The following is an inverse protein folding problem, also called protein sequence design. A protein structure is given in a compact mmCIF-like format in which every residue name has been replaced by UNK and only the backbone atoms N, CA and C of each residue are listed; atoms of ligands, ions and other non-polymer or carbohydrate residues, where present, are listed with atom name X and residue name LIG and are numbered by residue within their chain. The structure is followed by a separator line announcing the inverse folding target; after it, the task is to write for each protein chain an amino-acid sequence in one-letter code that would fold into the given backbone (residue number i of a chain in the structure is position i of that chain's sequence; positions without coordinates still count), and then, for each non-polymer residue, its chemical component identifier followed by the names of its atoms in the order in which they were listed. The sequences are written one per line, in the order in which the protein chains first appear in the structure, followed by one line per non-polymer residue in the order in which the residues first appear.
data_IF_571259933694
#
_entry.id   IF_571259933694
#
_cell.length_a   1.000
_cell.length_b   1.000
_cell.length_c   1.000
_cell.angle_alpha   90.00
_cell.angle_beta   90.00
_cell.angle_gamma   90.00
#
_symmetry.space_group_name_H-M   'P 1'
#
loop_
_entity.id
_entity.type
_entity.pdbx_description
1 polymer ?
#
# COMPACT_ATOMS: atom_id res chain seq x y z
N UNK A 1 20.22 23.30 -15.46
CA UNK A 1 20.03 23.84 -14.44
C UNK A 1 21.06 23.62 -13.40
N UNK A 2 20.97 24.26 -12.33
CA UNK A 2 22.38 23.49 -11.23
C UNK A 2 21.10 23.57 -9.85
N UNK A 3 19.89 24.30 -9.79
CA UNK A 3 18.88 23.92 -8.76
C UNK A 3 17.64 23.76 -10.16
N UNK A 4 16.45 22.92 -9.60
CA UNK A 4 15.01 23.40 -9.62
C UNK A 4 14.47 22.59 -8.38
N UNK A 5 13.20 23.05 -8.26
CA UNK A 5 12.07 22.90 -7.39
C UNK A 5 10.57 22.88 -7.80
N UNK A 6 9.55 21.68 -7.94
CA UNK A 6 8.85 21.63 -8.50
C UNK A 6 7.96 22.62 -7.21
N UNK A 7 6.95 23.23 -7.47
CA UNK A 7 6.09 24.18 -6.57
C UNK A 7 4.93 23.51 -6.18
N UNK A 8 4.28 24.36 -5.23
CA UNK A 8 2.31 23.91 -5.65
C UNK A 8 2.00 22.24 -5.15
N UNK A 9 3.25 21.33 -4.76
CA UNK A 9 3.11 20.20 -4.50
C UNK A 9 2.11 19.74 -3.62
N UNK A 10 0.46 19.56 -3.29
CA UNK A 10 -0.25 19.22 -2.52
C UNK A 10 -0.10 17.96 -1.60
N UNK A 11 0.18 17.28 -0.66
CA UNK A 11 -0.11 15.94 -0.08
C UNK A 11 -1.45 15.51 -0.68
N UNK A 12 -1.46 14.33 -1.48
CA UNK A 12 -2.98 13.93 -1.71
C UNK A 12 -3.74 13.45 -0.58
N UNK A 13 -5.25 13.80 -0.76
CA UNK A 13 -5.88 13.58 1.08
C UNK A 13 -7.47 13.38 -0.38
N UNK A 14 -7.77 12.13 0.15
CA UNK A 14 -9.04 12.03 -0.56
C UNK A 14 -9.97 12.50 0.38
N UNK A 15 -10.79 13.17 -0.14
CA UNK A 15 -12.05 14.52 0.46
C UNK A 15 -13.16 13.65 0.74
N UNK A 16 -13.54 12.61 -0.56
CA UNK A 16 -14.66 12.05 -0.48
C UNK A 16 -14.49 10.60 0.43
N UNK A 17 -13.62 10.18 0.78
CA UNK A 17 -13.46 8.45 1.57
C UNK A 17 -13.70 9.52 3.08
N UNK A 18 -12.51 11.08 3.39
CA UNK A 18 -13.44 11.86 4.63
C UNK A 18 -14.64 11.92 4.76
N UNK A 19 -15.38 12.56 4.01
CA UNK A 19 -16.55 12.62 3.82
C UNK A 19 -17.40 11.73 4.62
N UNK A 20 -17.10 10.42 4.11
CA UNK A 20 -18.18 9.00 4.54
C UNK A 20 -17.14 8.49 5.86
N UNK A 21 -16.36 9.12 6.71
CA UNK A 21 -15.78 8.97 7.69
C UNK A 21 -14.86 7.34 7.49
N UNK A 22 -14.24 7.52 6.25
CA UNK A 22 -13.15 6.51 6.10
C UNK A 22 -11.93 7.31 6.07
N UNK A 23 -10.53 6.00 6.03
CA UNK A 23 -9.73 6.30 6.31
C UNK A 23 -8.63 7.45 5.00
N UNK A 24 -9.13 7.70 4.05
CA UNK A 24 -8.62 7.51 2.64
C UNK A 24 -7.10 6.54 2.39
N UNK A 25 -6.65 6.71 1.55
CA UNK A 25 -5.10 6.27 1.22
C UNK A 25 -4.42 6.23 2.41
N UNK A 26 -4.07 4.76 2.95
CA UNK A 26 -3.06 4.67 4.40
C UNK A 26 -2.32 4.05 3.71
N UNK A 27 -1.35 3.40 2.48
CA UNK A 27 -0.03 2.98 2.35
C UNK A 27 0.74 3.89 1.45
N UNK A 28 1.86 3.95 2.06
CA UNK A 28 2.99 5.17 1.21
C UNK A 28 3.08 5.13 0.14
N UNK A 29 3.46 4.11 -0.16
CA UNK A 29 4.12 3.77 -1.63
C UNK A 29 2.57 4.38 -2.42
N UNK A 30 1.52 3.77 -2.14
CA UNK A 30 0.16 4.79 -3.25
C UNK A 30 -0.28 6.23 -3.01
N UNK A 31 -0.32 6.62 -2.02
CA UNK A 31 -0.44 8.19 -1.14
C UNK A 31 0.66 8.76 -1.72
N UNK A 32 2.24 8.62 -2.43
CA UNK A 32 3.19 9.07 -2.58
C UNK A 32 2.37 9.09 -4.44
N UNK A 33 2.26 7.94 -4.58
CA UNK A 33 2.13 7.62 -5.92
C UNK A 33 0.64 8.66 -6.68
N UNK A 34 -0.15 8.96 -5.49
CA UNK A 34 -1.78 9.32 -5.33
C UNK A 34 -1.27 10.78 -5.61
N UNK A 35 -0.35 11.52 -5.14
CA UNK A 35 0.49 12.72 -5.13
C UNK A 35 0.81 13.36 -6.52
N UNK A 36 1.98 12.50 -6.75
CA UNK A 36 2.57 12.48 -8.17
C UNK A 36 1.71 12.29 -9.08
N UNK A 37 0.72 11.78 -9.13
CA UNK A 37 0.35 11.74 -10.58
C UNK A 37 -1.38 12.64 -10.59
N UNK A 38 -1.61 13.14 -8.65
CA UNK A 38 -2.61 13.86 -8.96
C UNK A 38 -1.60 15.25 -9.28
N UNK A 39 -0.65 15.87 -8.44
CA UNK A 39 0.20 17.03 -9.25
C UNK A 39 0.22 17.06 -10.91
N UNK A 40 0.34 15.84 -11.44
CA UNK A 40 0.96 15.97 -12.76
C UNK A 40 -0.35 15.93 -13.95
N UNK A 41 -1.44 15.38 -13.35
CA UNK A 41 -2.39 14.95 -14.20
C UNK A 41 -3.86 15.76 -13.64
N UNK A 42 -3.99 16.29 -12.51
CA UNK A 42 -4.75 17.51 -11.88
C UNK A 42 -6.41 16.84 -11.49
N UNK A 43 -6.57 15.71 -12.12
CA UNK A 43 -7.70 14.58 -11.75
C UNK A 43 -6.94 13.19 -11.31
N UNK A 44 -7.14 12.89 -9.75
CA UNK A 44 -6.93 11.46 -9.58
C UNK A 44 -8.44 10.83 -9.31
N UNK A 45 -8.48 9.63 -9.61
CA UNK A 45 -9.63 9.24 -9.30
C UNK A 45 -9.09 7.93 -8.20
N UNK A 46 -9.07 7.86 -7.05
CA UNK A 46 -8.18 7.12 -5.64
C UNK A 46 -9.00 6.07 -5.88
N UNK A 47 -10.41 5.47 -6.07
CA UNK A 47 -10.96 4.48 -5.88
C UNK A 47 -10.56 3.48 -7.70
N UNK A 48 -9.97 4.03 -8.64
CA UNK A 48 -9.68 3.64 -10.17
C UNK A 48 -7.94 3.14 -9.64
N UNK A 49 -7.21 4.78 -9.22
CA UNK A 49 -5.92 4.03 -8.52
C UNK A 49 -5.77 2.71 -7.51
N UNK A 50 -6.53 3.04 -6.59
CA UNK A 50 -6.24 1.45 -5.38
C UNK A 50 -7.19 0.62 -6.00
N UNK A 51 -7.85 0.28 -6.92
CA UNK A 51 -8.35 -1.09 -7.67
C UNK A 51 -7.64 -1.43 -8.46
N UNK A 52 -6.93 -0.71 -9.42
CA UNK A 52 -6.30 -1.51 -10.42
C UNK A 52 -5.09 -1.69 -10.35
N UNK A 53 -4.01 -0.50 -8.92
CA UNK A 53 -2.59 -1.20 -8.62
C UNK A 53 -2.87 -2.86 -7.85
N UNK A 54 -4.20 -2.80 -7.74
CA UNK A 54 -4.20 -4.12 -6.46
C UNK A 54 -4.44 -3.69 -5.31
N UNK A 55 -3.48 -2.53 -4.73
CA UNK A 55 -3.50 -2.74 -3.41
C UNK A 55 -4.95 -2.52 -2.75
N UNK A 56 -5.69 -1.88 -3.13
CA UNK A 56 -7.32 -2.21 -2.25
C UNK A 56 -7.22 -4.08 -1.80
N UNK A 57 -6.59 -5.03 -2.52
CA UNK A 57 -6.83 -6.31 -2.62
C UNK A 57 -6.02 -6.90 -1.51
N UNK A 58 -4.82 -6.39 -1.63
CA UNK A 58 -3.67 -6.47 -0.73
C UNK A 58 -3.48 -6.37 0.89
N UNK A 59 -3.20 -7.99 1.35
CA UNK A 59 -3.11 -8.19 2.90
C UNK A 59 -1.33 -8.68 3.63
N UNK A 60 -0.86 -7.93 4.11
CA UNK A 60 0.71 -8.50 4.63
C UNK A 60 0.76 -9.05 5.86
N UNK A 61 0.57 -9.98 6.46
CA UNK A 61 0.81 -10.46 8.48
C UNK A 61 1.90 -10.74 8.53
N UNK A 62 2.99 -10.01 9.52
CA UNK A 62 3.69 -10.90 10.16
C UNK A 62 3.64 -11.20 11.72
N UNK A 63 4.44 -12.33 11.91
CA UNK A 63 3.44 -12.93 13.17
C UNK A 63 4.31 -12.38 14.42
N UNK A 64 4.62 -11.21 14.42
CA UNK A 64 5.67 -9.97 15.25
C UNK A 64 4.92 -8.65 14.85
N UNK A 65 3.48 -8.49 14.10
CA UNK A 65 3.13 -7.31 13.42
C UNK A 65 4.49 -6.40 13.08
N UNK A 66 5.21 -6.45 12.88
CA UNK A 66 6.23 -5.65 12.77
C UNK A 66 6.22 -4.64 11.08
N UNK A 67 5.38 -3.42 11.30
CA UNK A 67 5.08 -2.31 10.75
C UNK A 67 6.17 -2.76 9.06
N UNK A 68 7.08 -3.57 8.98
CA UNK A 68 7.65 -3.91 7.24
C UNK A 68 7.17 -4.51 6.86
N UNK A 69 6.02 -5.50 7.28
CA UNK A 69 5.10 -6.28 6.35
C UNK A 69 4.67 -5.67 5.65
N UNK A 70 3.98 -4.25 5.78
CA UNK A 70 3.50 -3.09 4.29
C UNK A 70 4.62 -2.82 3.17
N UNK A 71 5.66 -3.61 3.57
CA UNK A 71 6.52 -3.22 2.36
C UNK A 71 7.85 -4.55 2.25
N UNK A 72 6.66 -5.68 1.97
CA UNK A 72 7.35 -7.34 1.87
C UNK A 72 6.57 -7.60 0.91
N UNK A 73 7.41 -7.62 -0.54
CA UNK A 73 6.45 -8.17 -1.50
C UNK A 73 7.57 -7.84 -2.58
N UNK A 74 7.33 -7.96 -3.78
CA UNK A 74 8.11 -8.15 -4.74
C UNK A 74 7.65 -6.65 -5.42
N UNK A 75 8.92 -5.50 -5.01
CA UNK A 75 8.79 -4.48 -5.46
C UNK A 75 8.91 -3.75 -7.40
N UNK A 76 9.92 -4.83 -7.59
CA UNK A 76 10.10 -5.14 -9.16
C UNK A 76 9.42 -5.52 -9.96
N UNK A 77 8.36 -5.69 -9.58
CA UNK A 77 6.75 -5.76 -10.31
C UNK A 77 5.66 -5.31 -9.80
N UNK A 78 5.25 -5.23 -8.90
CA UNK A 78 4.24 -4.41 -8.38
C UNK A 78 4.12 -3.09 -8.20
N UNK A 79 5.22 -2.49 -7.98
CA UNK A 79 5.35 -0.81 -7.66
C UNK A 79 5.28 -0.24 -9.25
N UNK A 80 5.89 -0.68 -10.12
CA UNK A 80 6.20 -0.26 -11.75
C UNK A 80 4.76 -0.35 -12.25
N UNK A 81 4.10 -1.78 -11.68
CA UNK A 81 3.10 -2.00 -12.18
C UNK A 81 1.74 -1.05 -11.81
N UNK A 82 1.72 -0.32 -10.66
CA UNK A 82 0.62 -0.13 -10.41
C UNK A 82 0.55 1.18 -10.86
N UNK A 83 1.82 2.00 -11.29
CA UNK A 83 1.51 3.22 -11.95
C UNK A 83 1.11 3.19 -13.56
N UNK A 84 1.67 1.63 -14.09
CA UNK A 84 1.41 1.17 -15.53
C UNK A 84 -0.32 1.14 -15.64
N UNK A 85 -0.83 0.14 -14.19
CA UNK A 85 -2.00 -0.03 -14.18
C UNK A 85 -3.29 1.24 -14.05
N UNK A 86 -2.69 2.63 -13.54
CA UNK A 86 -3.35 3.68 -13.62
C UNK A 86 -3.24 4.04 -15.11
N UNK A 87 -2.16 3.82 -16.11
CA UNK A 87 -2.71 4.75 -17.71
C UNK A 87 -1.08 5.43 -17.56
N UNK A 88 0.25 4.93 -16.77
CA UNK A 88 1.23 5.60 -17.42
C UNK A 88 2.96 5.03 -17.60
N UNK A 89 3.56 5.47 -18.14
CA UNK A 89 4.50 4.77 -18.41
C UNK A 89 5.41 4.52 -16.68
N UNK A 90 6.62 3.65 -16.63
CA UNK A 90 6.92 3.69 -15.14
C UNK A 90 8.68 3.80 -15.44
N UNK A 91 9.41 4.92 -14.96
CA UNK A 91 10.77 4.36 -14.68
C UNK A 91 10.90 3.86 -13.33
N UNK A 92 11.58 2.35 -13.57
CA UNK A 92 11.52 1.86 -12.16
C UNK A 92 12.95 1.64 -12.00
N UNK A 93 13.21 1.89 -10.80
CA UNK A 93 14.70 1.04 -10.24
C UNK A 93 15.49 0.83 -8.98
N UNK A 94 15.72 -0.46 -8.78
CA UNK A 94 15.58 -0.66 -7.47
C UNK A 94 16.98 -1.25 -7.18
N UNK A 95 17.46 -1.57 -6.39
CA UNK A 95 18.36 -2.04 -5.77
C UNK A 95 18.02 -3.03 -4.10
N UNK A 96 18.30 -4.16 -3.74
CA UNK A 96 18.29 -4.88 -2.59
C UNK A 96 19.44 -4.86 -2.03
N UNK A 97 19.22 -5.60 -0.49
CA UNK A 97 20.42 -5.60 0.33
C UNK A 97 21.65 -6.33 -0.23
N UNK A 98 21.06 -7.57 -0.65
CA UNK A 98 22.21 -8.40 -1.32
C UNK A 98 23.16 -7.91 -2.26
N UNK A 99 22.70 -6.45 -3.08
CA UNK A 99 23.47 -6.51 -4.24
C UNK A 99 24.21 -5.41 -4.63
N UNK A 100 25.53 -5.33 -3.28
CA UNK A 100 26.18 -4.34 -2.75
C UNK A 100 26.94 -3.90 -3.45
N UNK A 101 27.32 -5.00 -4.74
CA UNK A 101 28.40 -4.26 -6.38
C UNK A 101 27.60 -3.27 -7.12
N UNK A 102 26.59 -3.54 -7.17
CA UNK A 102 25.87 -2.49 -7.79
C UNK A 102 25.32 -1.10 -7.26
N UNK A 103 25.89 -0.36 -6.09
CA UNK A 103 25.08 0.60 -5.41
C UNK A 103 25.88 1.50 -6.14
N UNK A 104 26.47 1.47 -6.20
CA UNK A 104 27.45 3.09 -7.32
C UNK A 104 26.50 3.22 -8.41
N UNK A 105 26.99 2.49 -8.65
CA UNK A 105 25.65 2.14 -10.22
C UNK A 105 24.65 2.45 -10.42
N UNK A 106 23.87 1.47 -9.78
CA UNK A 106 22.41 2.00 -9.51
C UNK A 106 22.07 3.57 -8.55
N UNK A 107 22.59 3.74 -7.64
CA UNK A 107 22.27 5.09 -7.28
C UNK A 107 22.67 6.26 -8.20
N UNK A 108 23.85 6.12 -9.03
CA UNK A 108 24.50 7.02 -9.99
C UNK A 108 23.19 7.57 -10.78
N UNK A 109 22.44 5.99 -11.62
CA UNK A 109 21.69 5.72 -12.32
C UNK A 109 19.67 6.16 -11.76
N UNK A 110 19.94 6.26 -11.11
CA UNK A 110 18.63 6.97 -10.24
C UNK A 110 18.92 8.42 -10.06
N UNK A 111 19.83 8.96 -9.87
CA UNK A 111 19.96 9.73 -9.06
C UNK A 111 19.66 10.98 -10.77
N UNK A 112 20.53 10.07 -12.30
CA UNK A 112 20.12 11.01 -13.49
C UNK A 112 18.74 11.03 -13.58
N UNK A 113 17.96 9.61 -13.30
CA UNK A 113 16.26 9.64 -13.67
C UNK A 113 15.67 11.05 -12.95
N UNK A 114 15.96 10.67 -11.14
CA UNK A 114 15.13 11.81 -10.70
C UNK A 114 15.24 13.23 -11.27
N UNK A 115 16.52 13.46 -11.76
CA UNK A 115 17.18 14.68 -11.98
C UNK A 115 16.24 15.10 -13.69
N UNK A 116 16.38 13.87 -14.14
CA UNK A 116 15.31 14.10 -15.63
C UNK A 116 13.65 13.92 -15.27
N UNK A 117 13.63 13.43 -14.10
CA UNK A 117 12.04 13.80 -13.74
C UNK A 117 11.41 15.02 -13.29
N UNK A 118 12.50 15.54 -12.32
CA UNK A 118 12.29 16.81 -11.71
C UNK A 118 12.48 17.41 -12.95
N UNK A 119 13.14 17.56 -13.89
CA UNK A 119 12.88 18.62 -15.18
C UNK A 119 12.00 18.55 -16.14
N UNK A 120 11.01 17.37 -16.43
CA UNK A 120 10.41 16.91 -17.55
C UNK A 120 8.52 17.30 -16.32
N UNK A 121 9.16 17.94 -15.42
CA UNK A 121 7.43 18.27 -14.23
C UNK A 121 7.11 17.01 -13.53
N UNK A 122 7.65 15.58 -13.42
CA UNK A 122 7.40 14.64 -12.60
C UNK A 122 7.68 14.12 -11.74
N UNK A 123 7.41 14.01 -10.34
CA UNK A 123 7.97 13.12 -9.15
C UNK A 123 8.29 12.33 -9.30
N UNK A 124 9.49 12.25 -8.48
CA UNK A 124 9.91 10.75 -7.88
C UNK A 124 9.82 10.16 -6.60
N UNK A 125 8.80 8.98 -7.36
CA UNK A 125 8.63 8.26 -6.30
C UNK A 125 9.61 7.37 -4.94
N UNK A 126 9.78 7.43 -3.78
CA UNK A 126 10.87 7.20 -2.66
C UNK A 126 11.15 6.41 -2.12
N UNK A 127 11.52 5.28 -1.73
CA UNK A 127 12.00 4.31 -0.53
C UNK A 127 12.90 5.34 0.06
N UNK A 128 12.51 5.01 1.86
CA UNK A 128 13.38 5.55 2.91
C UNK A 128 13.47 7.29 2.94
N UNK A 129 12.03 7.91 2.68
CA UNK A 129 11.88 9.07 2.35
C UNK A 129 11.24 9.51 3.73
N UNK A 130 11.88 8.92 5.16
CA UNK A 130 11.17 9.00 6.78
C UNK A 130 11.16 7.98 7.11
N UNK A 131 11.05 7.55 7.99
CA UNK A 131 10.14 6.43 8.91
C UNK A 131 10.29 5.13 7.99
N UNK A 132 11.24 4.99 7.11
CA UNK A 132 11.40 3.37 6.12
C UNK A 132 9.71 3.79 5.58
N UNK A 133 9.22 4.68 4.99
CA UNK A 133 8.31 4.86 4.39
C UNK A 133 8.79 5.24 2.67
N UNK A 134 7.62 5.08 1.99
CA UNK A 134 7.71 5.79 0.61
C UNK A 134 7.66 7.36 0.80
N UNK A 135 8.27 8.46 0.20
CA UNK A 135 8.12 9.60 -0.15
C UNK A 135 8.29 9.84 -1.52
N UNK A 136 8.53 11.44 -1.44
CA UNK A 136 8.81 12.17 -2.91
C UNK A 136 9.79 12.89 -2.94
N UNK A 137 10.14 12.92 -3.88
CA UNK A 137 12.01 13.85 -4.17
C UNK A 137 11.11 15.05 -5.48
N UNK A 138 10.84 16.38 -4.88
CA UNK A 138 10.37 17.37 -5.29
C UNK A 138 10.92 18.09 -6.27
N UNK A 139 12.35 18.26 -5.90
CA UNK A 139 13.78 19.12 -6.48
C UNK A 139 14.54 18.39 -5.90
N UNK A 140 15.97 19.30 -6.79
CA UNK A 140 17.02 18.60 -6.61
C UNK A 140 18.03 20.22 -6.71
N UNK A 141 18.89 20.38 -5.61
CA UNK A 141 20.44 21.47 -5.63
C UNK A 141 21.45 21.13 -5.98
N UNK A 142 21.95 21.06 -7.02
CA UNK A 142 23.11 20.49 -7.18
C UNK A 142 24.58 21.14 -6.96
N UNK A 143 24.66 22.21 -6.63
CA UNK A 143 25.57 23.03 -5.60
C UNK A 143 25.32 22.50 -4.23
N UNK A 144 24.71 22.20 -3.32
CA UNK A 144 24.24 21.47 -2.79
C UNK A 144 24.63 20.05 -2.17
N UNK A 145 24.44 18.90 -3.35
CA UNK A 145 24.15 17.86 -3.54
C UNK A 145 23.00 17.44 -2.97
N UNK A 146 21.85 18.15 -2.81
CA UNK A 146 20.91 17.76 -1.82
C UNK A 146 19.54 17.36 -2.75
N UNK A 147 18.59 16.72 -2.25
CA UNK A 147 17.06 16.49 -3.26
C UNK A 147 16.00 17.26 -2.34
N UNK A 148 15.29 17.70 -2.61
CA UNK A 148 14.11 18.50 -1.37
C UNK A 148 13.46 17.55 -1.84
N UNK A 149 12.87 16.96 -0.76
CA UNK A 149 11.79 15.69 -0.34
C UNK A 149 10.75 16.54 0.27
N UNK A 150 9.59 15.25 0.68
CA UNK A 150 8.37 15.07 0.95
C UNK A 150 8.22 13.76 1.61
N UNK A 151 7.77 13.76 3.30
CA UNK A 151 7.60 12.68 3.72
C UNK A 151 6.27 11.91 3.39
N UNK A 152 6.25 11.02 3.97
CA UNK A 152 4.83 10.14 3.49
C UNK A 152 3.84 10.83 4.04
N UNK A 153 3.90 12.21 4.71
CA UNK A 153 3.02 12.93 5.54
C UNK A 153 2.76 14.25 4.89
N UNK A 154 3.54 14.38 3.93
CA UNK A 154 3.47 15.75 3.11
C UNK A 154 4.59 16.56 3.47
N UNK A 155 5.36 15.94 4.71
CA UNK A 155 6.21 17.11 5.50
C UNK A 155 7.51 17.65 4.58
N UNK A 156 7.96 18.57 4.68
CA UNK A 156 9.26 19.23 3.85
C UNK A 156 10.51 18.53 4.64
N UNK A 157 11.38 18.18 3.55
CA UNK A 157 12.60 17.56 4.45
C UNK A 157 13.88 17.97 2.94
N UNK A 158 15.09 17.44 3.13
CA UNK A 158 15.70 17.58 2.22
C UNK A 158 16.55 15.94 2.30
N UNK A 159 17.01 15.10 1.25
CA UNK A 159 18.14 13.76 1.61
C UNK A 159 19.35 14.63 0.49
N UNK A 160 20.46 13.78 1.38
CA UNK A 160 22.00 14.49 0.45
C UNK A 160 22.09 12.77 -0.67
N UNK A 161 22.70 13.68 -1.82
CA UNK A 161 22.58 12.69 -2.89
C UNK A 161 23.56 10.98 -2.95
N UNK A 162 24.17 11.64 -1.59
CA UNK A 162 25.07 10.25 -1.21
C UNK A 162 24.21 9.10 -0.17
N UNK A 163 22.77 9.94 0.25
CA UNK A 163 21.71 9.28 0.87
C UNK A 163 21.39 8.21 0.29
N UNK A 164 20.72 8.41 -0.81
CA UNK A 164 19.61 7.74 -2.33
C UNK A 164 20.22 6.23 -1.86
N UNK A 165 19.21 5.85 -1.37
CA UNK A 165 19.32 3.99 -1.30
C UNK A 165 20.14 3.44 -0.25
N UNK A 166 20.54 4.17 0.65
CA UNK A 166 21.21 4.62 1.72
C UNK A 166 20.45 4.75 3.15
N UNK A 167 19.15 5.10 3.28
CA UNK A 167 18.74 6.26 4.28
C UNK A 167 18.16 5.48 5.72
N UNK A 168 18.82 4.91 6.06
CA UNK A 168 18.93 3.59 7.25
C UNK A 168 18.57 2.15 7.16
N UNK A 169 18.25 1.89 5.85
CA UNK A 169 18.12 0.78 5.03
C UNK A 169 18.86 0.82 3.89
N UNK A 170 19.51 0.12 3.55
CA UNK A 170 20.32 -0.27 2.44
C UNK A 170 19.37 -0.53 1.55
N UNK A 171 18.37 0.10 0.86
CA UNK A 171 17.74 -0.58 -0.20
C UNK A 171 17.38 0.43 -1.09
N UNK A 172 17.12 0.33 -2.45
CA UNK A 172 16.63 1.79 -3.21
C UNK A 172 15.46 1.06 -4.01
N UNK A 173 14.91 1.89 -3.95
CA UNK A 173 13.39 1.88 -5.10
C UNK A 173 12.99 3.25 -5.52
N UNK A 174 12.63 3.44 -6.89
CA UNK A 174 12.87 4.64 -7.33
C UNK A 174 11.63 4.39 -8.32
N UNK A 175 10.53 4.73 -8.25
CA UNK A 175 9.06 4.80 -9.46
C UNK A 175 8.98 6.31 -9.73
N UNK A 176 9.19 6.20 -11.15
CA UNK A 176 8.89 7.70 -11.85
C UNK A 176 7.79 8.25 -13.14
N UNK A 177 6.69 8.35 -12.67
CA UNK A 177 5.74 7.79 -13.73
C UNK A 177 6.14 8.72 -14.99
N UNK A 178 5.72 8.11 -15.76
CA UNK A 178 6.09 8.65 -17.43
C UNK A 178 4.92 9.33 -18.42
N UNK A 179 5.00 9.27 -18.94
CA UNK A 179 3.57 9.93 -20.43
C UNK A 179 2.59 8.82 -20.30
N UNK A 180 1.50 9.30 -20.60
CA UNK A 180 0.13 8.37 -20.50
C UNK A 180 0.48 7.06 -21.59
N UNK A 181 0.15 5.82 -20.87
CA UNK A 181 0.00 4.67 -21.72
C UNK A 181 -1.25 4.40 -22.17
N UNK A 182 -0.96 3.28 -23.35
CA UNK A 182 -2.37 2.93 -23.84
C UNK A 182 -3.79 1.83 -23.93
N UNK A 183 -3.12 1.14 -22.52
CA UNK A 183 -3.96 -0.02 -21.95
C UNK A 183 -5.49 0.64 -21.63
N UNK A 184 -6.20 -0.54 -22.47
CA UNK A 184 -7.33 -0.45 -21.93
C UNK A 184 -8.12 -0.05 -21.02
N UNK A 185 -9.14 0.68 -20.56
CA UNK A 185 -9.55 0.26 -19.38
C UNK A 185 -10.35 -0.99 -18.87
N UNK A 186 -11.02 -1.66 -19.73
CA UNK A 186 -11.29 -3.58 -19.77
C UNK A 186 -9.78 -4.57 -19.26
N UNK A 187 -8.93 -3.85 -19.67
CA UNK A 187 -7.06 -4.84 -20.07
C UNK A 187 -6.97 -4.87 -18.72
N UNK A 188 -6.76 -3.31 -17.95
CA UNK A 188 -6.32 -2.98 -16.55
C UNK A 188 -7.45 -3.71 -15.52
N UNK A 189 -8.64 -3.28 -15.69
CA UNK A 189 -9.91 -3.67 -15.01
C UNK A 189 -9.24 -5.03 -14.80
N UNK A 190 -9.69 -6.37 -16.11
CA UNK A 190 -9.43 -7.34 -15.67
C UNK A 190 -7.99 -8.00 -15.11
N UNK A 191 -6.92 -7.37 -15.64
CA UNK A 191 -5.75 -7.61 -15.07
C UNK A 191 -5.53 -7.31 -13.12
N UNK A 192 -6.06 -6.31 -12.71
CA UNK A 192 -6.40 -6.13 -11.54
C UNK A 192 -6.98 -6.97 -10.81
N UNK A 193 -8.11 -7.69 -11.49
CA UNK A 193 -8.84 -8.79 -10.88
C UNK A 193 -8.30 -10.21 -10.58
N UNK A 194 -7.49 -10.27 -11.66
CA UNK A 194 -6.58 -11.43 -11.83
C UNK A 194 -5.45 -11.23 -10.61
N UNK A 195 -4.80 -10.27 -10.42
CA UNK A 195 -4.35 -10.03 -9.20
C UNK A 195 -4.76 -10.08 -7.92
N UNK A 196 -6.21 -9.45 -7.91
CA UNK A 196 -6.71 -9.56 -6.27
C UNK A 196 -7.07 -11.33 -6.08
N UNK A 197 -7.08 -11.82 -7.56
CA UNK A 197 -7.50 -13.54 -7.29
C UNK A 197 -6.05 -14.05 -6.74
N UNK A 198 -4.93 -13.85 -6.90
CA UNK A 198 -3.64 -14.30 -7.27
C UNK A 198 -3.10 -13.67 -6.11
N UNK A 199 -3.27 -12.71 -4.84
CA UNK A 199 -2.82 -12.64 -4.14
C UNK A 199 -3.81 -13.15 -2.71
N UNK A 200 -5.03 -13.56 -3.14
CA UNK A 200 -5.41 -13.95 -2.26
C UNK A 200 -5.24 -15.79 -2.32
N UNK A 201 -5.28 -16.38 -3.51
CA UNK A 201 -4.42 -17.73 -3.17
C UNK A 201 -2.97 -17.77 -2.74
N UNK A 202 -1.92 -16.83 -2.35
CA UNK A 202 -0.48 -16.50 -2.38
C UNK A 202 0.02 -16.61 -3.16
N UNK A 203 -0.19 -16.48 -4.76
CA UNK A 203 0.71 -16.72 -5.64
C UNK A 203 1.80 -15.63 -5.95
N UNK A 204 1.37 -13.84 -5.15
CA UNK A 204 2.35 -13.24 -5.04
C UNK A 204 3.60 -13.92 -4.41
N UNK A 205 4.66 -13.50 -4.94
CA UNK A 205 6.17 -14.02 -4.06
C UNK A 205 6.09 -13.78 -2.55
N UNK A 206 6.54 -15.25 -1.81
CA UNK A 206 6.96 -14.81 -0.61
C UNK A 206 6.92 -15.98 0.34
N UNK A 207 8.31 -17.01 -0.49
CA UNK A 207 8.12 -18.18 0.56
C UNK A 207 9.38 -17.22 2.08
N UNK A 208 8.42 -16.63 3.11
CA UNK A 208 9.07 -15.96 4.49
C UNK A 208 8.07 -16.92 5.63
N UNK A 209 8.74 -17.73 6.47
CA UNK A 209 7.74 -18.42 7.70
C UNK A 209 6.93 -17.54 8.63
N UNK A 210 7.36 -16.21 8.65
CA UNK A 210 7.54 -15.39 9.81
C UNK A 210 5.98 -14.35 8.85
N UNK A 211 6.09 -14.43 7.44
CA UNK A 211 4.81 -13.15 7.11
C UNK A 211 3.89 -14.62 6.58
N UNK A 212 2.39 -14.03 6.06
CA UNK A 212 1.43 -14.31 5.49
C UNK A 212 1.13 -13.29 4.24
N UNK A 213 0.83 -13.58 3.53
CA UNK A 213 -0.57 -12.97 2.71
C UNK A 213 -1.62 -13.17 2.59
N UNK A 214 -2.31 -12.45 1.79
CA UNK A 214 -3.45 -12.88 0.65
C UNK A 214 -4.84 -13.44 1.80
N UNK A 215 -5.51 -14.55 1.81
CA UNK A 215 -6.60 -15.34 2.61
C UNK A 215 -5.77 -16.08 4.23
N UNK A 216 -4.63 -16.34 3.97
CA UNK A 216 -4.06 -17.07 5.08
C UNK A 216 -3.34 -15.80 6.47
N UNK A 217 -3.35 -14.83 6.02
CA UNK A 217 -2.67 -13.24 6.29
C UNK A 217 -3.87 -13.23 7.66
N UNK A 218 -5.14 -13.58 7.44
CA UNK A 218 -6.14 -12.89 8.04
C UNK A 218 -6.20 -14.08 9.51
N UNK A 219 -6.18 -15.12 9.30
CA UNK A 219 -5.63 -16.15 10.25
C UNK A 219 -4.64 -16.28 11.25
N UNK A 220 -3.23 -15.66 10.69
CA UNK A 220 -2.66 -14.70 11.53
C UNK A 220 -3.09 -13.45 12.50
N UNK A 221 -3.20 -13.31 11.70
CA UNK A 221 -4.22 -11.75 12.34
C UNK A 221 -4.70 -12.14 12.82
N UNK A 222 -5.79 -12.47 13.39
CA UNK A 222 -6.72 -13.03 14.38
C UNK A 222 -5.74 -14.10 15.66
N UNK A 223 -5.26 -14.73 15.09
CA UNK A 223 -4.21 -15.31 15.93
C UNK A 223 -3.32 -14.66 16.98
N UNK A 224 -2.56 -13.39 16.74
CA UNK A 224 -1.98 -12.87 17.29
C UNK A 224 -2.97 -12.30 18.45
N UNK A 225 -3.96 -11.50 18.15
CA UNK A 225 -5.55 -11.09 18.93
C UNK A 225 -5.27 -12.21 19.66
N UNK A 226 -5.55 -13.36 19.74
CA UNK A 226 -6.14 -13.95 20.22
C UNK A 226 -5.31 -14.86 21.50
N UNK A 227 -3.98 -14.51 21.13
CA UNK A 227 -2.64 -14.62 22.07
C UNK A 227 -2.38 -13.50 23.21
N UNK A 228 -2.68 -12.64 22.23
CA UNK A 228 -3.03 -11.09 23.76
C UNK A 228 -3.62 -11.30 24.81
N UNK A 229 -4.97 -11.47 23.91
CA UNK A 229 -6.26 -11.94 24.73
C UNK A 229 -6.08 -12.79 25.91
N UNK A 230 -5.29 -14.23 25.56
CA UNK A 230 -5.19 -15.12 26.54
C UNK A 230 -3.29 -14.71 27.65
N UNK A 231 -2.94 -13.71 27.30
CA UNK A 231 -1.94 -13.08 28.09
C UNK A 231 -2.43 -12.66 29.06
N UNK A 232 -2.99 -11.25 28.19
CA UNK A 232 -4.10 -10.37 29.57
C UNK A 232 -5.11 -11.56 30.84
N UNK A 233 -5.79 -12.14 30.37
CA UNK A 233 -6.28 -12.90 30.76
C UNK A 233 -5.75 -13.54 32.00
N UNK A 234 -4.68 -14.20 32.11
CA UNK A 234 -3.31 -14.73 32.51
C UNK A 234 -2.73 -13.59 33.37
N UNK A 235 -3.41 -12.31 33.56
CA UNK A 235 -2.34 -11.35 34.00
C UNK A 235 -0.76 -11.02 33.73
N UNK A 236 -0.66 -11.47 32.54
CA UNK A 236 0.97 -11.07 32.28
C UNK A 236 0.99 -10.10 31.30
N UNK A 237 0.60 -8.93 31.15
CA UNK A 237 0.24 -8.21 29.90
C UNK A 237 1.17 -7.15 30.48
N UNK A 238 2.24 -7.63 31.10
CA UNK A 238 3.72 -6.69 31.10
C UNK A 238 4.84 -8.16 30.12
N UNK A 239 4.33 -8.91 29.33
CA UNK A 239 4.34 -9.66 28.01
C UNK A 239 4.30 -9.22 26.96
N UNK A 240 3.10 -8.68 26.74
CA UNK A 240 3.04 -7.76 25.59
C UNK A 240 4.09 -6.76 25.36
N UNK A 241 4.61 -6.24 24.14
CA UNK A 241 5.63 -5.62 24.01
C UNK A 241 4.92 -4.21 23.91
N UNK A 242 5.27 -3.14 24.02
CA UNK A 242 5.00 -1.80 24.52
C UNK A 242 4.47 -0.90 22.71
N UNK A 243 5.34 -1.41 21.58
CA UNK A 243 5.22 -0.75 20.66
C UNK A 243 4.08 -1.73 19.65
N UNK A 244 2.94 -3.07 20.63
CA UNK A 244 2.13 -3.42 19.87
C UNK A 244 1.08 -3.02 19.55
N UNK A 245 0.43 -2.21 20.34
CA UNK A 245 -0.46 -1.38 20.30
C UNK A 245 -0.41 -0.34 18.50
N UNK A 246 0.54 0.02 18.81
CA UNK A 246 0.66 1.29 17.60
C UNK A 246 0.77 0.46 16.36
N UNK A 247 1.73 -0.30 16.03
CA UNK A 247 1.58 -1.77 15.21
C UNK A 247 0.43 -2.16 14.60
N UNK A 248 -0.28 -2.60 15.55
CA UNK A 248 -1.98 -3.10 15.50
C UNK A 248 -2.29 -2.30 14.88
N UNK A 249 -2.66 -0.83 15.56
CA UNK A 249 -3.47 0.65 15.32
C UNK A 249 -2.74 0.83 13.19
N UNK A 250 -1.70 0.32 13.09
CA UNK A 250 -1.15 0.94 11.78
C UNK A 250 -1.64 -0.32 10.82
N UNK A 251 -1.58 -1.13 11.24
CA UNK A 251 -2.12 -2.52 10.50
C UNK A 251 -3.31 -2.33 10.13
N UNK A 252 -4.44 -2.72 11.06
CA UNK A 252 -5.80 -1.95 10.99
C UNK A 252 -6.03 -0.60 10.17
N UNK A 253 -5.75 0.48 10.05
CA UNK A 253 -5.91 1.39 9.30
C UNK A 253 -5.28 1.27 7.62
N UNK A 254 -4.16 0.81 7.59
CA UNK A 254 -4.38 -0.03 6.09
C UNK A 254 -5.19 -0.97 5.22
N UNK A 255 -5.77 -2.11 6.06
CA UNK A 255 -6.36 -2.90 6.13
C UNK A 255 -7.82 -2.37 5.64
N UNK A 256 -8.30 -1.60 7.27
CA UNK A 256 -9.64 -1.09 7.06
C UNK A 256 -9.95 -0.45 5.50
N UNK A 257 -8.74 0.62 5.18
CA UNK A 257 -8.81 1.65 4.07
C UNK A 257 -8.45 0.95 3.14
N UNK A 258 -7.88 -0.59 2.97
CA UNK A 258 -8.20 -0.81 1.29
C UNK A 258 -9.29 -1.75 1.23
N UNK A 259 -9.83 -2.07 2.34
CA UNK A 259 -11.26 -2.92 1.83
C UNK A 259 -11.95 -1.90 1.97
N UNK A 260 -12.21 -0.63 2.14
CA UNK A 260 -13.26 0.07 1.54
C UNK A 260 -12.64 0.81 0.38
N UNK A 261 -11.89 1.03 -0.42
CA UNK A 261 -11.63 0.95 -1.84
C UNK A 261 -11.41 -0.43 -2.55
N UNK A 262 -11.17 -1.47 -2.10
CA UNK A 262 -12.09 -2.62 -2.86
C UNK A 262 -13.47 -2.32 -2.71
N UNK A 263 -13.83 -2.05 -2.09
CA UNK A 263 -15.75 -2.52 -2.30
C UNK A 263 -15.55 -1.08 -3.30
N UNK A 264 -15.34 0.08 -2.94
CA UNK A 264 -15.54 1.10 -4.32
C UNK A 264 -15.70 0.58 -5.32
N UNK A 265 -14.35 -0.08 -5.34
CA UNK A 265 -13.74 0.11 -7.07
C UNK A 265 -14.35 -1.09 -7.50
N UNK A 266 -14.79 -2.11 -6.99
CA UNK A 266 -15.29 -3.57 -7.53
C UNK A 266 -16.92 -2.94 -8.04
N UNK A 267 -17.58 -2.14 -7.07
CA UNK A 267 -18.96 -1.68 -7.03
C UNK A 267 -18.92 -0.98 -8.25
N UNK A 268 -17.63 0.43 -8.67
CA UNK A 268 -17.54 0.97 -9.85
C UNK A 268 -17.50 0.31 -11.13
N UNK A 269 -16.93 -0.80 -10.81
CA UNK A 269 -16.65 -1.85 -12.73
C UNK A 269 -18.07 -2.76 -12.55
N UNK A 270 -18.77 -2.69 -11.84
CA UNK A 270 -19.37 -3.78 -11.60
C UNK A 270 -20.57 -3.57 -13.13
N UNK A 271 -20.49 -2.42 -13.64
CA UNK A 271 -21.61 -2.32 -14.45
C UNK A 271 -23.13 -3.03 -14.83
N UNK A 272 -23.66 -3.32 -14.37
CA UNK A 272 -24.68 -4.34 -13.93
C UNK A 272 -24.39 -5.94 -14.13
N UNK A 273 -23.22 -6.08 -14.13
CA UNK A 273 -22.36 -7.94 -14.02
C UNK A 273 -23.03 -8.02 -11.82
N UNK A 274 -23.76 -9.21 -12.03
CA UNK A 274 -24.48 -9.96 -11.35
C UNK A 274 -23.09 -10.17 -10.00
N UNK A 275 -22.01 -10.53 -11.04
CA UNK A 275 -20.96 -11.60 -10.30
C UNK A 275 -19.95 -10.12 -9.54
N UNK A 276 -20.01 -9.05 -10.35
CA UNK A 276 -19.10 -7.99 -9.62
C UNK A 276 -20.12 -7.61 -8.84
N UNK A 277 -21.39 -7.21 -8.75
CA UNK A 277 -22.11 -6.98 -7.51
C UNK A 277 -22.30 -7.32 -6.11
N UNK A 278 -22.21 -8.78 -6.62
CA UNK A 278 -22.17 -10.08 -5.08
C UNK A 278 -21.03 -9.34 -4.52
N UNK A 279 -19.71 -9.52 -5.53
CA UNK A 279 -18.27 -9.31 -4.80
C UNK A 279 -18.41 -8.04 -4.01
N UNK A 280 -19.06 -6.88 -4.81
CA UNK A 280 -19.08 -5.79 -3.80
C UNK A 280 -19.80 -5.47 -2.61
N UNK A 281 -20.62 -6.43 -3.00
CA UNK A 281 -21.19 -6.43 -1.23
C UNK A 281 -20.25 -7.13 -0.44
N UNK A 282 -20.10 -8.27 -0.82
CA UNK A 282 -18.83 -9.02 -0.13
C UNK A 282 -17.69 -8.28 0.92
N UNK A 283 -17.38 -7.15 0.25
CA UNK A 283 -16.50 -6.29 0.38
C UNK A 283 -17.25 -5.02 1.23
N UNK A 284 -17.99 -4.95 0.95
CA UNK A 284 -18.53 -4.10 2.06
C UNK A 284 -18.46 -4.66 3.34
N UNK A 285 -19.18 -5.83 3.26
CA UNK A 285 -19.13 -6.81 4.63
C UNK A 285 -17.41 -6.95 5.21
N UNK A 286 -16.35 -7.25 4.45
CA UNK A 286 -14.96 -7.04 4.90
C UNK A 286 -14.75 -5.57 5.23
N UNK A 287 -15.28 -4.42 4.68
CA UNK A 287 -15.08 -3.49 5.63
C UNK A 287 -15.61 -3.17 6.79
N UNK A 288 -17.31 -3.24 6.90
CA UNK A 288 -17.84 -3.25 8.16
C UNK A 288 -17.07 -4.04 8.62
N UNK A 289 -16.76 -5.85 9.11
CA UNK A 289 -15.97 -6.31 9.47
C UNK A 289 -14.96 -5.45 10.56
N UNK A 290 -14.07 -5.39 9.35
CA UNK A 290 -12.60 -4.49 9.89
C UNK A 290 -12.58 -3.02 10.75
N UNK A 291 -13.97 -2.27 10.49
CA UNK A 291 -14.07 -1.06 10.97
C UNK A 291 -14.19 -1.17 12.72
N UNK A 292 -14.57 -1.95 13.20
CA UNK A 292 -14.53 -1.51 14.88
C UNK A 292 -12.91 -2.78 14.86
N UNK A 293 -12.60 -3.53 14.40
CA UNK A 293 -10.71 -3.62 14.48
C UNK A 293 -10.28 -2.39 14.39
N UNK A 294 -10.34 -1.75 13.08
CA UNK A 294 -9.87 -0.03 13.53
C UNK A 294 -10.09 0.63 14.72
N UNK A 295 -11.58 0.69 14.73
CA UNK A 295 -11.52 1.67 15.75
C UNK A 295 -11.31 1.34 17.15
N UNK A 296 -10.98 0.06 17.77
CA UNK A 296 -10.53 -0.35 18.68
C UNK A 296 -9.03 -0.17 18.69
N UNK A 297 -8.16 -0.93 17.82
CA UNK A 297 -6.83 -0.72 17.39
C UNK A 297 -6.45 0.44 18.20
N UNK A 298 -6.84 1.79 17.46
CA UNK A 298 -6.26 3.15 18.10
C UNK A 298 -6.56 3.76 19.72
N UNK A 299 -7.12 2.72 20.02
CA UNK A 299 -7.76 2.76 21.38
C UNK A 299 -7.12 1.59 23.01
N UNK A 300 -6.12 0.58 21.96
CA UNK A 300 -4.97 -0.36 22.62
C UNK A 300 -4.25 0.10 23.51
N UNK A 301 -4.25 1.76 23.76
CA UNK A 301 -3.02 1.83 25.25
C UNK A 301 -3.47 0.98 26.06
N UNK A 302 -4.74 0.56 26.25
CA UNK A 302 -4.92 -0.42 27.71
C UNK A 302 -5.92 -1.56 26.96
N UNK A 303 -5.15 -2.43 26.46
CA UNK A 303 -6.09 -3.93 25.98
C UNK A 303 -6.66 -4.24 26.87
N UNK A 304 -8.36 -4.72 26.63
CA UNK A 304 -9.06 -5.55 27.32
C UNK A 304 -9.49 -6.75 26.49
N UNK A 305 -8.62 -7.93 26.95
CA UNK A 305 -9.04 -9.38 26.53
C UNK A 305 -10.44 -9.54 25.76
N UNK A 306 -11.48 -9.37 26.25
CA UNK A 306 -12.50 -9.33 25.31
C UNK A 306 -12.65 -8.57 24.50
N UNK A 307 -11.87 -7.51 24.35
CA UNK A 307 -11.86 -6.42 23.00
C UNK A 307 -10.78 -7.18 22.08
N UNK A 308 -10.01 -7.71 21.90
CA UNK A 308 -9.11 -8.68 21.33
C UNK A 308 -9.26 -9.72 20.87
N UNK A 309 -10.47 -10.74 21.69
CA UNK A 309 -11.36 -11.64 21.11
C UNK A 309 -12.17 -11.07 20.30
N UNK A 310 -12.88 -10.51 20.24
CA UNK A 310 -13.83 -9.73 19.21
C UNK A 310 -13.52 -9.44 18.18
N UNK A 311 -11.95 -8.80 18.46
CA UNK A 311 -11.12 -8.17 16.97
C UNK A 311 -10.77 -9.24 15.92
N UNK A 312 -10.24 -10.53 16.86
CA UNK A 312 -10.04 -11.69 16.33
C UNK A 312 -11.20 -12.49 15.41
N UNK A 313 -12.74 -12.57 16.37
CA UNK A 313 -13.47 -12.77 15.44
C UNK A 313 -14.14 -11.76 14.31
N UNK A 314 -13.87 -11.01 14.21
CA UNK A 314 -14.14 -10.04 13.54
C UNK A 314 -13.18 -9.92 12.22
N UNK A 315 -11.98 -10.47 12.38
CA UNK A 315 -11.13 -10.76 11.26
C UNK A 315 -11.35 -12.12 10.55
N UNK A 316 -11.80 -13.17 11.38
CA UNK A 316 -11.68 -14.16 10.57
C UNK A 316 -13.21 -14.06 10.22
N UNK A 317 -14.42 -13.42 10.38
CA UNK A 317 -15.09 -13.31 9.43
C UNK A 317 -15.16 -12.05 8.43
N UNK A 318 -14.06 -11.32 8.23
CA UNK A 318 -13.58 -10.96 7.42
C UNK A 318 -13.13 -11.38 6.06
N UNK A 319 -12.07 -12.83 6.88
CA UNK A 319 -11.93 -13.53 5.80
C UNK A 319 -12.67 -14.29 5.08
N UNK A 320 -13.69 -14.91 6.08
CA UNK A 320 -14.72 -15.19 5.13
C UNK A 320 -15.40 -14.76 4.00
N UNK A 321 -15.85 -13.48 4.58
CA UNK A 321 -16.49 -12.58 3.50
C UNK A 321 -15.69 -12.24 2.01
N UNK A 322 -14.76 -12.38 2.52
CA UNK A 322 -13.13 -11.87 1.52
C UNK A 322 -13.53 -13.17 0.72
N UNK A 323 -13.16 -14.45 1.33
CA UNK A 323 -13.10 -15.53 0.14
C UNK A 323 -14.55 -15.50 -0.55
N UNK A 324 -15.65 -14.97 -0.28
CA UNK A 324 -16.85 -14.92 -1.10
C UNK A 324 -16.50 -13.95 -1.97
N UNK A 325 -16.42 -12.97 -1.87
CA UNK A 325 -16.03 -11.78 -2.78
C UNK A 325 -14.80 -12.23 -3.97
N UNK A 326 -13.70 -12.62 -3.62
CA UNK A 326 -12.67 -13.65 -4.39
C UNK A 326 -13.56 -14.83 -5.68
N UNK A 327 -14.54 -15.32 -5.11
CA UNK A 327 -15.30 -16.32 -5.73
C UNK A 327 -16.22 -16.27 -6.79
N UNK A 328 -16.69 -14.74 -6.52
CA UNK A 328 -17.21 -14.01 -7.15
C UNK A 328 -16.46 -13.17 -8.19
N UNK A 329 -14.98 -12.82 -7.92
CA UNK A 329 -14.49 -12.08 -8.65
C UNK A 329 -13.92 -13.64 -9.74
N UNK A 330 -13.79 -14.22 -9.29
CA UNK A 330 -13.24 -15.58 -10.41
C UNK A 330 -14.53 -16.00 -11.49
N UNK A 331 -15.62 -16.22 -11.02
CA UNK A 331 -16.78 -16.25 -11.72
C UNK A 331 -16.80 -15.41 -12.69
N UNK A 332 -16.32 -14.19 -12.51
CA UNK A 332 -16.40 -13.01 -13.70
C UNK A 332 -15.31 -13.25 -14.13
N UNK A 333 -14.39 -12.89 -14.01
CA UNK A 333 -12.95 -13.67 -14.52
C UNK A 333 -12.87 -14.54 -15.83
N UNK A 334 -13.64 -15.58 -15.15
CA UNK A 334 -13.70 -17.02 -15.68
C UNK A 334 -14.56 -16.67 -17.17
N UNK A 335 -15.43 -16.15 -17.01
CA UNK A 335 -16.51 -15.74 -18.24
C UNK A 335 -16.23 -14.61 -19.24
N UNK A 336 -15.39 -13.60 -18.60
CA UNK A 336 -14.83 -13.26 -19.43
C UNK A 336 -13.67 -13.18 -20.17
N UNK A 337 -12.85 -14.24 -19.98
CA UNK A 337 -11.88 -15.10 -20.96
C UNK A 337 -12.32 -15.98 -21.95
N UNK A 338 -13.26 -16.80 -21.53
CA UNK A 338 -14.09 -18.10 -22.00
C UNK A 338 -14.60 -17.75 -23.21
#
# INVERSE_FOLDING_TARGET
MSKKTLEDIAWYVDQRATEKGELGIRHSYVASLATALNYTAGELDPVWLMGTSAFAFRIFINEVMCPSAMSVFDWSTILPEAVEQYGYGCLYMSRLWDENDKEEERRAAAHTAIVEGIDRGALAIVWDIGGHEWGLIAGYDENKQIYETLTYQGESSSLPFEKLGRNGIDILSVAIPGERNERSREEVMLRSLKAAIAHAEQKEWMDRPQYQDGLPAYDLWALLYDRWALILTHGKGDRIPSDIPSHAAYYAAHYYSARCYARDYVSSIANGNEALRRAATSYEDVASLLKPVWDHALTLTTPDSKALSRMAENIRSAKAAEQEAISHIREYVARAVG
#
